data_IF_518159411078
#
_entry.id   IF_518159411078
#
_cell.length_a   1.000
_cell.length_b   1.000
_cell.length_c   1.000
_cell.angle_alpha   90.00
_cell.angle_beta   90.00
_cell.angle_gamma   90.00
#
_symmetry.space_group_name_H-M   'P 1'
#
loop_
_entity.id
_entity.type
_entity.pdbx_description
1 polymer ?
#
# COMPACT_ATOMS: atom_id res chain seq x y z
N UNK A 1 13.05 -0.59 24.64
CA UNK A 1 11.54 -0.63 24.24
C UNK A 1 11.52 -0.47 22.72
N UNK A 2 10.48 -1.43 22.12
CA UNK A 2 10.28 -1.42 20.76
C UNK A 2 9.38 -0.41 20.84
N UNK A 3 8.88 -0.01 19.40
CA UNK A 3 7.68 0.92 18.78
C UNK A 3 6.58 0.33 18.14
N UNK A 4 5.69 0.36 18.37
CA UNK A 4 4.31 -0.21 17.87
C UNK A 4 2.75 0.81 17.05
N UNK A 5 2.44 0.27 15.68
CA UNK A 5 1.44 1.03 15.73
C UNK A 5 0.01 0.72 16.50
N UNK A 6 -1.08 1.65 16.47
CA UNK A 6 -2.09 1.64 16.88
C UNK A 6 -3.17 2.08 15.68
N UNK A 7 -4.24 1.58 15.59
CA UNK A 7 -5.14 2.30 14.62
C UNK A 7 -5.24 1.16 13.71
N UNK A 8 -5.92 1.83 12.53
CA UNK A 8 -5.99 0.94 10.90
C UNK A 8 -5.17 2.17 9.87
N UNK A 9 -5.15 1.49 8.87
CA UNK A 9 -5.29 2.39 7.84
C UNK A 9 -6.53 2.35 7.09
N UNK A 10 -6.84 3.03 6.52
CA UNK A 10 -7.96 3.27 5.46
C UNK A 10 -7.08 3.51 4.06
N UNK A 11 -8.14 2.59 3.12
CA UNK A 11 -7.50 2.47 1.51
C UNK A 11 -8.52 2.83 0.41
N UNK A 12 -8.61 3.66 -0.23
CA UNK A 12 -9.27 3.79 -1.74
C UNK A 12 -9.15 3.62 -2.99
N UNK A 13 -8.38 2.38 -3.09
CA UNK A 13 -8.11 1.80 -3.84
C UNK A 13 -8.50 1.89 -5.13
N UNK A 14 -7.98 1.96 -6.45
CA UNK A 14 -9.06 2.14 -7.87
C UNK A 14 -7.89 1.50 -9.03
N UNK A 15 -8.51 0.62 -9.97
CA UNK A 15 -7.85 -0.33 -10.59
C UNK A 15 -7.58 0.78 -12.05
N UNK A 16 -5.91 1.07 -12.16
CA UNK A 16 -5.92 2.19 -13.37
C UNK A 16 -6.08 1.39 -14.79
N UNK A 17 -5.08 0.27 -14.61
CA UNK A 17 -5.09 -0.65 -15.85
C UNK A 17 -5.62 -2.01 -15.44
N UNK A 18 -6.22 -2.82 -16.75
CA UNK A 18 -6.35 -4.09 -16.55
C UNK A 18 -5.95 -4.83 -17.64
N UNK A 19 -5.21 -5.51 -18.62
CA UNK A 19 -4.64 -5.78 -19.50
C UNK A 19 -4.15 -7.03 -19.64
N UNK A 20 -4.28 -7.94 -20.76
CA UNK A 20 -4.23 -9.27 -20.91
C UNK A 20 -2.59 -9.09 -21.66
N UNK A 21 -1.09 -9.34 -20.44
CA UNK A 21 0.08 -9.49 -21.27
C UNK A 21 0.35 -10.66 -21.98
N UNK A 22 1.04 -10.65 -23.20
CA UNK A 22 1.51 -11.68 -23.56
C UNK A 22 2.53 -12.60 -23.17
N UNK A 23 2.81 -13.89 -23.02
CA UNK A 23 3.52 -14.70 -22.58
C UNK A 23 3.96 -16.37 -23.59
N UNK A 24 4.79 -16.92 -23.02
CA UNK A 24 5.28 -17.98 -24.00
C UNK A 24 4.28 -18.97 -24.05
N UNK A 25 3.31 -18.97 -22.63
CA UNK A 25 1.96 -19.99 -22.17
C UNK A 25 0.47 -19.43 -22.73
N UNK A 26 0.84 -18.25 -23.46
CA UNK A 26 -0.33 -17.61 -23.90
C UNK A 26 -0.43 -16.15 -22.97
N UNK A 27 -1.53 -15.76 -22.75
CA UNK A 27 -1.63 -14.73 -21.91
C UNK A 27 -1.70 -14.69 -20.54
N UNK A 28 -1.51 -13.40 -19.75
CA UNK A 28 -1.51 -13.27 -18.33
C UNK A 28 -2.19 -11.65 -18.11
N UNK A 29 -3.54 -11.66 -17.48
CA UNK A 29 -4.22 -10.56 -16.70
C UNK A 29 -2.38 -10.16 -16.10
N UNK A 30 -2.82 -9.18 -16.16
CA UNK A 30 -1.73 -7.63 -15.43
C UNK A 30 -2.70 -6.48 -15.46
N UNK A 31 -2.48 -6.37 -13.54
CA UNK A 31 -3.12 -4.81 -13.20
C UNK A 31 -2.35 -4.15 -13.14
N UNK A 32 -2.55 -2.66 -13.66
CA UNK A 32 -1.86 -1.62 -12.09
C UNK A 32 -3.09 -0.68 -11.39
N UNK A 33 -2.82 -1.01 -9.85
CA UNK A 33 -3.77 -0.18 -9.00
C UNK A 33 -2.87 0.81 -8.41
N UNK A 34 -3.86 2.09 -7.82
CA UNK A 34 -3.57 3.07 -7.21
C UNK A 34 -4.52 2.88 -6.02
N UNK A 35 -3.36 3.03 -4.83
CA UNK A 35 -4.18 3.36 -3.68
C UNK A 35 -4.10 4.68 -2.84
N UNK A 36 -5.12 5.16 -2.55
CA UNK A 36 -4.83 6.08 -1.84
C UNK A 36 -4.90 5.51 -0.16
N UNK A 37 -3.66 5.42 0.24
CA UNK A 37 -2.91 5.03 1.56
C UNK A 37 -3.25 6.44 2.90
N UNK A 38 -4.35 5.64 3.63
CA UNK A 38 -4.31 7.32 4.79
C UNK A 38 -4.32 6.70 6.38
N UNK A 39 -3.25 7.03 6.47
CA UNK A 39 -2.41 6.90 8.20
C UNK A 39 -2.83 7.85 8.77
N UNK A 40 -3.77 8.73 8.72
CA UNK A 40 -3.92 9.69 9.81
C UNK A 40 -4.52 9.11 11.36
N UNK A 41 -5.13 8.28 10.91
CA UNK A 41 -5.39 7.20 12.81
C UNK A 41 -4.40 6.16 13.05
N UNK A 42 -3.40 5.72 12.30
CA UNK A 42 -2.42 5.66 12.73
C UNK A 42 -1.64 6.51 13.65
N UNK A 43 -1.38 5.82 15.04
CA UNK A 43 -0.94 6.04 16.08
C UNK A 43 0.63 5.52 16.06
N UNK A 44 1.82 6.17 16.40
CA UNK A 44 3.12 5.25 16.74
C UNK A 44 2.80 5.61 18.42
N UNK A 45 3.20 4.25 19.10
CA UNK A 45 3.68 4.23 20.77
C UNK A 45 4.68 3.34 20.85
N UNK A 46 4.87 3.46 22.31
CA UNK A 46 5.98 2.62 22.72
C UNK A 46 5.35 1.65 23.60
N UNK A 47 6.09 0.55 23.09
CA UNK A 47 5.00 -0.73 23.20
C UNK A 47 4.93 -1.01 24.89
N UNK A 48 6.09 -0.90 26.04
CA UNK A 48 6.23 -1.32 27.53
C UNK A 48 4.79 0.17 27.97
N UNK A 49 4.98 1.26 27.65
CA UNK A 49 4.66 2.30 28.39
C UNK A 49 3.11 3.06 27.91
N UNK A 50 2.76 2.34 26.49
CA UNK A 50 1.82 3.01 25.51
C UNK A 50 2.03 4.34 25.46
N UNK A 51 3.43 5.73 25.52
CA UNK A 51 3.14 6.67 25.38
C UNK A 51 3.32 6.60 24.04
N UNK A 52 3.32 8.31 23.54
CA UNK A 52 3.28 8.40 21.84
C UNK A 52 4.90 8.74 21.77
N UNK A 53 5.09 7.79 20.48
CA UNK A 53 6.34 7.91 19.98
C UNK A 53 6.34 9.37 19.07
N UNK A 54 7.66 9.92 18.93
CA UNK A 54 7.53 11.38 18.55
C UNK A 54 8.00 11.05 17.27
N UNK A 55 7.03 11.11 15.97
CA UNK A 55 6.96 10.92 14.66
C UNK A 55 7.85 12.80 13.96
N UNK A 56 8.28 12.32 12.88
CA UNK A 56 8.53 13.97 11.75
C UNK A 56 7.49 14.68 11.95
N UNK A 57 7.71 15.98 11.81
CA UNK A 57 6.37 16.41 11.46
C UNK A 57 6.18 16.71 9.43
N UNK A 58 6.92 16.16 8.84
CA UNK A 58 7.25 16.37 7.93
C UNK A 58 6.77 14.97 7.23
N UNK A 59 5.93 14.54 7.11
CA UNK A 59 5.15 12.86 6.86
C UNK A 59 4.01 13.12 6.25
N UNK A 60 3.83 12.78 5.39
CA UNK A 60 2.44 12.74 4.30
C UNK A 60 1.07 11.69 4.95
N UNK A 61 0.69 12.15 5.72
CA UNK A 61 -0.37 11.31 6.34
C UNK A 61 -1.37 10.59 5.39
N UNK A 62 -1.65 10.94 3.94
CA UNK A 62 -2.19 10.28 2.97
C UNK A 62 -1.29 10.50 1.53
N UNK A 63 -0.46 9.35 1.26
CA UNK A 63 -0.07 9.11 -0.18
C UNK A 63 -0.61 7.99 -0.82
N UNK A 64 -0.15 7.99 -2.12
CA UNK A 64 -1.07 7.07 -2.93
C UNK A 64 0.58 6.26 -3.53
N UNK A 65 -0.28 4.98 -3.19
CA UNK A 65 0.56 3.43 -3.20
C UNK A 65 -0.02 3.03 -4.58
N UNK A 66 1.66 2.54 -5.82
CA UNK A 66 1.25 1.70 -6.97
C UNK A 66 1.41 0.30 -6.81
N UNK A 67 0.70 -0.39 -7.03
CA UNK A 67 0.77 -1.65 -7.26
C UNK A 67 0.42 -1.96 -8.53
N UNK A 68 1.82 -3.25 -8.84
CA UNK A 68 1.57 -3.88 -10.07
C UNK A 68 1.25 -5.23 -9.78
N UNK A 69 0.07 -5.88 -10.10
CA UNK A 69 -0.35 -7.29 -9.56
C UNK A 69 -0.56 -8.22 -11.31
N UNK A 70 -0.32 -9.36 -11.66
CA UNK A 70 -0.26 -10.63 -12.56
C UNK A 70 -1.41 -11.48 -11.72
N UNK A 71 -2.00 -12.12 -12.84
CA UNK A 71 -3.04 -13.16 -12.29
C UNK A 71 -2.38 -14.71 -13.05
N UNK A 72 -1.97 -15.26 -11.65
CA UNK A 72 -1.71 -16.56 -12.17
C UNK A 72 -2.49 -17.97 -11.53
N UNK A 73 -2.97 -18.57 -12.50
CA UNK A 73 -4.12 -19.41 -12.69
C UNK A 73 -4.93 -19.02 -12.03
N UNK A 74 -5.39 -19.43 -10.83
CA UNK A 74 -6.92 -19.06 -9.95
C UNK A 74 -6.41 -17.39 -8.46
N UNK A 75 -5.09 -17.12 -8.77
CA UNK A 75 -4.40 -16.44 -7.60
C UNK A 75 -4.01 -14.82 -8.28
N UNK A 76 -4.02 -13.93 -7.80
CA UNK A 76 -3.50 -12.59 -7.83
C UNK A 76 -1.58 -12.95 -7.31
N UNK A 77 -0.76 -12.39 -7.72
CA UNK A 77 0.40 -11.94 -7.60
C UNK A 77 0.97 -10.47 -7.57
N UNK A 78 1.02 -10.10 -6.37
CA UNK A 78 1.98 -8.37 -6.36
C UNK A 78 2.92 -8.78 -6.72
N UNK A 79 3.63 -7.74 -7.81
CA UNK A 79 5.11 -8.15 -8.39
C UNK A 79 5.76 -6.80 -7.70
N UNK A 80 5.03 -5.79 -7.26
CA UNK A 80 6.11 -4.60 -7.07
C UNK A 80 4.31 -3.83 -6.34
N UNK A 81 5.00 -3.32 -4.96
CA UNK A 81 3.81 -2.19 -4.45
C UNK A 81 5.04 -1.64 -3.86
N UNK A 82 4.52 0.38 -4.48
CA UNK A 82 5.58 1.30 -4.64
C UNK A 82 5.00 2.18 -3.77
N UNK A 83 5.10 3.19 -2.04
CA UNK A 83 4.50 4.42 -1.67
C UNK A 83 5.14 5.17 -2.39
N UNK A 84 4.38 6.03 -2.97
CA UNK A 84 4.45 7.33 -3.46
C UNK A 84 5.02 8.34 -2.95
N UNK A 85 5.64 9.38 -3.33
CA UNK A 85 6.11 10.81 -2.47
C UNK A 85 5.12 11.44 -2.83
N UNK A 86 3.79 11.46 -3.68
CA UNK A 86 2.82 11.99 -4.04
C UNK A 86 1.46 11.75 -3.25
N UNK A 87 0.98 12.89 -2.60
CA UNK A 87 -0.20 12.74 -1.89
C UNK A 87 -1.65 12.56 -2.77
N UNK A 88 -2.93 11.98 -2.03
CA UNK A 88 -3.88 11.69 -2.37
C UNK A 88 -4.89 12.11 -1.15
#
# INVERSE_FOLDING_TARGET
EGVITKGATQHEPSVDVLELKPTKGGTLPRATITDCVDVTKVEFVYEESGKPYPMPDERLPRYEAKVKAEKWGKQWKVLEAEAQSSAC
#
